data_IF_986566885859
#
_entry.id   IF_986566885859
#
_cell.length_a   1.000
_cell.length_b   1.000
_cell.length_c   1.000
_cell.angle_alpha   90.00
_cell.angle_beta   90.00
_cell.angle_gamma   90.00
#
_symmetry.space_group_name_H-M   'P 1'
#
loop_
_entity.id
_entity.type
_entity.pdbx_description
1 polymer ?
#
# COMPACT_ATOMS: atom_id res chain seq x y z
N UNK A 1 16.28 -27.27 7.00
CA UNK A 1 14.97 -26.89 6.78
C UNK A 1 15.25 -25.54 8.32
N UNK A 2 15.77 -24.42 7.79
CA UNK A 2 14.75 -23.18 9.05
C UNK A 2 13.20 -23.27 8.92
N UNK A 3 12.61 -23.08 10.68
CA UNK A 3 11.31 -22.81 10.67
C UNK A 3 11.09 -21.64 11.48
N UNK A 4 9.91 -20.60 11.25
CA UNK A 4 9.63 -19.79 12.57
C UNK A 4 8.16 -19.71 12.42
N UNK A 5 8.12 -19.44 14.14
CA UNK A 5 6.61 -19.39 14.09
C UNK A 5 5.36 -18.63 13.85
N UNK A 6 4.70 -18.38 13.18
CA UNK A 6 3.68 -17.31 12.46
C UNK A 6 2.47 -17.32 13.49
N UNK A 7 2.38 -16.23 14.04
CA UNK A 7 1.62 -15.17 15.19
C UNK A 7 0.54 -14.49 14.69
N UNK A 8 -0.52 -14.86 14.64
CA UNK A 8 -1.70 -13.58 14.85
C UNK A 8 -1.64 -12.65 15.95
N UNK A 9 -1.22 -11.75 15.65
CA UNK A 9 -1.62 -10.72 16.71
C UNK A 9 -2.75 -9.30 16.30
N UNK A 10 -3.88 -10.11 16.52
CA UNK A 10 -5.29 -9.26 15.78
C UNK A 10 -5.77 -8.90 16.60
N UNK A 11 -6.29 -7.19 16.93
CA UNK A 11 -7.14 -6.28 17.75
C UNK A 11 -8.44 -6.93 18.27
N UNK A 12 -8.49 -7.87 17.62
CA UNK A 12 -10.13 -8.70 18.27
C UNK A 12 -9.97 -9.96 18.93
N UNK A 13 -9.00 -10.50 19.10
CA UNK A 13 -8.01 -11.67 19.86
C UNK A 13 -7.27 -11.23 21.09
N UNK A 14 -8.07 -11.69 21.80
CA UNK A 14 -7.91 -11.32 23.85
C UNK A 14 -6.31 -11.40 23.65
N UNK A 15 -5.54 -12.67 23.32
CA UNK A 15 -3.76 -12.92 22.89
C UNK A 15 -3.67 -13.40 21.52
N UNK A 16 -2.41 -13.20 21.78
CA UNK A 16 -1.57 -13.84 20.24
C UNK A 16 -1.91 -15.47 20.03
N UNK A 17 -2.26 -15.65 18.83
CA UNK A 17 -2.52 -17.07 18.71
C UNK A 17 -1.43 -17.48 17.42
N UNK A 18 -0.47 -18.56 17.53
CA UNK A 18 0.06 -19.55 16.84
C UNK A 18 -0.83 -20.11 15.41
N UNK A 19 -0.39 -19.06 14.36
CA UNK A 19 -1.02 -19.49 13.36
C UNK A 19 -0.59 -20.84 12.44
N UNK A 20 0.76 -21.12 12.60
CA UNK A 20 1.91 -21.86 11.94
C UNK A 20 2.96 -22.17 12.14
N UNK A 21 3.76 -22.65 11.13
CA UNK A 21 5.21 -22.41 11.45
C UNK A 21 5.44 -22.43 9.49
N UNK A 22 5.83 -21.27 9.43
CA UNK A 22 7.00 -20.82 8.13
C UNK A 22 8.19 -21.47 8.22
N UNK A 23 8.20 -22.73 6.88
CA UNK A 23 9.72 -22.80 6.57
C UNK A 23 10.62 -22.41 5.74
N UNK A 24 11.85 -22.65 5.35
CA UNK A 24 12.21 -22.13 4.37
C UNK A 24 13.98 -22.85 4.06
N UNK A 25 14.21 -23.52 2.96
CA UNK A 25 15.14 -24.01 2.94
C UNK A 25 15.91 -23.71 1.36
N UNK A 26 17.22 -23.53 1.18
CA UNK A 26 18.01 -22.83 -0.22
C UNK A 26 18.63 -24.05 -0.39
N UNK A 27 18.51 -24.79 -1.57
CA UNK A 27 19.27 -25.87 -2.23
C UNK A 27 19.88 -25.31 -3.81
N UNK A 28 21.09 -25.32 -3.52
CA UNK A 28 21.61 -25.15 -4.65
C UNK A 28 21.08 -23.68 -6.03
N UNK A 29 21.06 -22.54 -4.59
CA UNK A 29 20.48 -21.71 -5.14
C UNK A 29 18.90 -21.16 -5.70
N UNK A 30 18.24 -22.04 -5.38
CA UNK A 30 16.82 -22.29 -5.24
C UNK A 30 16.17 -21.91 -4.01
N UNK A 31 15.44 -21.17 -3.65
CA UNK A 31 14.77 -21.13 -2.14
C UNK A 31 13.36 -21.70 -2.08
N UNK A 32 13.16 -22.86 -1.49
CA UNK A 32 12.04 -23.56 -1.32
C UNK A 32 11.32 -23.29 0.18
N UNK A 33 10.03 -22.17 -0.04
CA UNK A 33 9.15 -21.93 1.20
C UNK A 33 8.36 -23.02 1.19
N UNK A 34 7.93 -23.16 2.64
CA UNK A 34 6.89 -24.32 3.31
C UNK A 34 5.84 -23.56 4.66
N UNK A 35 4.64 -23.98 4.28
CA UNK A 35 3.84 -24.06 5.47
C UNK A 35 2.60 -25.04 6.13
N UNK A 36 3.34 -24.64 7.52
CA UNK A 36 2.05 -25.49 8.10
C UNK A 36 1.33 -24.91 8.85
N UNK A 37 -0.30 -25.34 9.06
CA UNK A 37 -0.67 -24.80 9.62
C UNK A 37 -0.74 -25.51 11.23
N UNK A 38 -1.03 -24.68 12.61
CA UNK A 38 -1.33 -24.81 13.69
C UNK A 38 -2.38 -26.04 14.02
N UNK A 39 -2.69 -27.07 14.28
CA UNK A 39 -4.08 -27.72 14.62
C UNK A 39 -5.05 -26.94 15.02
N UNK A 40 -4.63 -26.33 16.25
CA UNK A 40 -6.13 -25.58 17.08
C UNK A 40 -6.18 -24.38 16.28
N UNK A 41 -5.27 -23.80 15.80
CA UNK A 41 -6.02 -22.79 14.92
C UNK A 41 -6.54 -22.93 13.85
N UNK A 42 -6.62 -23.48 12.93
CA UNK A 42 -7.27 -24.55 11.83
C UNK A 42 -8.86 -25.10 12.55
N UNK A 43 -9.04 -25.44 13.55
CA UNK A 43 -9.96 -25.70 14.58
C UNK A 43 -10.68 -24.49 15.29
N UNK A 44 -10.48 -23.78 15.50
CA UNK A 44 -10.59 -22.11 15.95
C UNK A 44 -10.96 -21.41 14.64
N UNK A 45 -10.47 -21.32 13.59
CA UNK A 45 -10.62 -20.63 12.77
C UNK A 45 -11.14 -21.03 11.46
N UNK A 46 -11.92 -21.74 11.27
CA UNK A 46 -11.98 -22.84 10.04
C UNK A 46 -12.34 -21.95 8.56
N UNK A 47 -12.97 -20.79 8.98
CA UNK A 47 -13.33 -20.54 7.80
C UNK A 47 -12.55 -18.90 7.37
N UNK A 48 -11.77 -19.30 7.95
CA UNK A 48 -10.52 -17.36 8.34
C UNK A 48 -9.87 -17.16 6.74
N UNK A 49 -9.45 -16.75 5.95
CA UNK A 49 -9.25 -16.89 4.56
C UNK A 49 -8.22 -15.46 5.34
N UNK A 50 -6.65 -16.44 5.17
CA UNK A 50 -5.24 -15.60 5.59
C UNK A 50 -4.75 -15.10 3.79
N UNK A 51 -5.41 -15.85 3.05
CA UNK A 51 -5.11 -15.04 1.22
C UNK A 51 -5.09 -16.28 0.34
N UNK A 52 -5.04 -16.47 -0.93
CA UNK A 52 -5.68 -17.02 -1.86
C UNK A 52 -4.42 -18.10 -2.19
N UNK A 53 -3.18 -18.45 -1.55
CA UNK A 53 -2.20 -19.37 -1.34
C UNK A 53 -2.19 -20.98 -0.75
N UNK A 54 -2.68 -19.91 0.64
CA UNK A 54 -2.71 -20.96 1.81
C UNK A 54 -4.14 -21.11 1.95
N UNK A 55 -4.15 -22.39 1.66
CA UNK A 55 -5.35 -23.62 2.18
C UNK A 55 -5.58 -24.15 3.45
N UNK A 56 -6.57 -23.86 3.82
CA UNK A 56 -7.25 -24.29 5.56
C UNK A 56 -7.35 -25.89 5.78
N UNK A 57 -6.13 -25.92 5.34
CA UNK A 57 -6.07 -28.08 5.73
C UNK A 57 -4.75 -28.38 6.87
N UNK A 58 -4.44 -29.23 7.28
CA UNK A 58 -4.16 -29.68 8.17
C UNK A 58 -2.64 -30.55 7.33
N UNK A 59 -1.42 -30.12 7.65
CA UNK A 59 0.19 -30.67 6.88
C UNK A 59 0.40 -29.88 6.20
N UNK A 60 1.46 -29.99 5.43
CA UNK A 60 2.54 -28.65 5.30
C UNK A 60 2.38 -28.50 3.51
N UNK A 61 2.42 -27.58 3.78
CA UNK A 61 2.06 -26.97 2.31
C UNK A 61 3.40 -26.59 1.47
N UNK A 62 3.67 -26.39 0.54
CA UNK A 62 4.80 -25.93 -0.41
C UNK A 62 4.29 -24.37 -1.61
N UNK A 63 5.23 -23.97 -1.26
CA UNK A 63 4.75 -22.84 -1.82
C UNK A 63 5.36 -23.22 -3.81
N UNK A 64 3.63 -22.87 -4.98
CA UNK A 64 4.75 -23.35 -5.96
C UNK A 64 5.30 -22.51 -6.63
N UNK A 65 5.69 -21.26 -6.29
CA UNK A 65 6.88 -20.07 -6.86
C UNK A 65 7.66 -19.97 -6.22
N UNK A 66 8.91 -20.93 -6.81
CA UNK A 66 10.31 -20.99 -5.95
C UNK A 66 10.77 -19.67 -6.08
N UNK A 67 12.09 -19.37 -5.07
CA UNK A 67 12.54 -18.26 -4.79
C UNK A 67 11.54 -16.95 -4.36
N UNK A 68 10.39 -17.51 -4.02
CA UNK A 68 9.35 -16.36 -3.21
C UNK A 68 8.74 -16.90 -1.96
N UNK A 69 8.71 -16.34 -1.42
CA UNK A 69 7.65 -16.68 0.14
C UNK A 69 6.56 -16.63 -0.28
N UNK A 70 4.90 -17.33 0.65
CA UNK A 70 3.63 -17.41 0.49
C UNK A 70 3.73 -15.42 0.01
N UNK A 71 2.55 -15.10 -1.04
CA UNK A 71 2.11 -14.09 -0.82
C UNK A 71 1.11 -13.71 0.26
N UNK A 72 0.91 -14.37 1.24
CA UNK A 72 0.35 -14.10 2.27
C UNK A 72 1.04 -13.28 3.50
N UNK A 73 2.50 -14.11 3.47
CA UNK A 73 3.39 -13.23 4.12
C UNK A 73 4.23 -11.81 3.46
N UNK A 74 3.78 -11.56 1.83
CA UNK A 74 4.50 -10.76 1.43
C UNK A 74 4.62 -9.42 1.53
N UNK A 75 2.78 -8.77 2.11
CA UNK A 75 2.63 -7.47 2.88
C UNK A 75 3.50 -7.49 4.18
N UNK A 76 4.07 -8.28 5.06
CA UNK A 76 4.91 -8.42 5.97
C UNK A 76 6.76 -8.03 5.80
N UNK A 77 6.78 -8.38 4.19
CA UNK A 77 8.06 -8.18 4.07
C UNK A 77 8.18 -6.67 3.71
N UNK A 78 9.69 -5.94 3.46
CA UNK A 78 9.73 -4.87 3.38
C UNK A 78 9.79 -4.49 0.91
N UNK A 79 9.00 -3.41 1.23
CA UNK A 79 9.34 -3.26 -0.44
C UNK A 79 10.33 -2.13 -0.97
N UNK A 80 10.26 -1.88 -1.79
CA UNK A 80 11.74 -1.34 -2.85
C UNK A 80 12.37 -0.77 -2.13
N UNK A 81 12.23 0.27 -1.42
CA UNK A 81 12.83 1.34 -0.50
C UNK A 81 13.70 0.43 0.80
N UNK A 82 13.02 -0.44 1.58
CA UNK A 82 13.16 -1.44 2.76
C UNK A 82 14.27 -2.00 2.26
N UNK A 83 13.76 -2.82 1.16
CA UNK A 83 14.88 -4.14 0.33
C UNK A 83 16.25 -3.62 0.12
N UNK A 84 16.35 -1.91 -0.17
CA UNK A 84 17.30 -1.93 -0.76
C UNK A 84 17.99 -1.04 0.23
N UNK A 85 17.62 -0.44 1.67
CA UNK A 85 18.08 -0.85 2.87
C UNK A 85 18.28 -1.88 3.37
N UNK A 86 18.04 -2.92 3.23
CA UNK A 86 18.58 -4.39 3.80
C UNK A 86 19.46 -4.93 3.03
N UNK A 87 19.97 -4.45 1.78
CA UNK A 87 20.95 -4.87 0.49
C UNK A 87 22.13 -4.12 1.46
N UNK A 88 22.04 -2.69 0.98
CA UNK A 88 23.10 -1.53 2.01
C UNK A 88 23.72 -2.38 3.17
N UNK A 89 23.05 -2.95 3.75
CA UNK A 89 23.91 -3.33 5.39
C UNK A 89 23.76 -4.59 5.13
N UNK A 90 23.55 -5.38 4.49
CA UNK A 90 23.93 -6.64 4.41
C UNK A 90 25.26 -6.45 3.30
N UNK A 91 25.23 -5.70 2.62
CA UNK A 91 27.14 -5.50 1.99
C UNK A 91 27.70 -5.08 2.95
N UNK A 92 27.62 -4.05 3.59
CA UNK A 92 28.41 -3.37 4.65
C UNK A 92 28.93 -4.94 5.83
N UNK A 93 28.09 -5.41 6.51
CA UNK A 93 28.02 -6.55 7.21
C UNK A 93 28.89 -7.44 6.51
N UNK A 94 28.73 -7.78 5.29
CA UNK A 94 29.58 -8.68 3.96
C UNK A 94 31.24 -8.36 3.84
N UNK A 95 30.84 -6.74 4.23
CA UNK A 95 32.03 -6.06 3.73
C UNK A 95 33.37 -6.20 4.86
N UNK A 96 32.70 -5.80 5.78
CA UNK A 96 33.41 -6.08 7.65
C UNK A 96 34.23 -7.31 7.72
N UNK A 97 32.88 -8.26 7.84
CA UNK A 97 33.18 -9.52 8.03
C UNK A 97 34.46 -10.08 6.99
N UNK A 98 34.63 -9.83 5.72
CA UNK A 98 35.44 -10.32 4.67
C UNK A 98 34.85 -11.59 3.69
N UNK A 99 33.88 -12.26 4.15
CA UNK A 99 32.63 -12.58 3.44
C UNK A 99 32.64 -12.50 2.38
N UNK A 100 32.39 -13.93 1.40
CA UNK A 100 31.96 -13.45 -0.08
C UNK A 100 29.76 -12.79 -0.13
N UNK A 101 30.17 -12.53 -1.06
CA UNK A 101 28.88 -11.82 -1.43
C UNK A 101 27.54 -13.09 -1.66
N UNK A 102 26.68 -12.95 -0.96
CA UNK A 102 25.58 -14.05 -1.06
C UNK A 102 24.18 -13.78 -1.80
N UNK A 103 22.94 -14.21 -2.71
CA UNK A 103 22.04 -13.88 -2.90
C UNK A 103 21.16 -13.81 -1.53
N UNK A 104 20.64 -12.58 -1.21
CA UNK A 104 19.72 -11.96 0.09
C UNK A 104 18.69 -12.81 -0.84
N UNK A 105 17.78 -13.57 0.16
CA UNK A 105 16.12 -13.82 -0.38
C UNK A 105 15.17 -13.20 0.93
N UNK A 106 14.37 -13.57 0.27
CA UNK A 106 12.63 -12.86 0.88
C UNK A 106 12.81 -13.61 2.47
N UNK A 107 13.62 -14.88 2.75
CA UNK A 107 13.76 -14.92 4.29
C UNK A 107 15.19 -13.79 4.94
N UNK A 108 15.86 -13.44 4.32
CA UNK A 108 16.81 -12.38 4.52
C UNK A 108 15.83 -11.02 4.62
N UNK A 109 15.14 -11.15 4.06
CA UNK A 109 13.96 -9.49 4.33
C UNK A 109 13.36 -9.71 4.89
N UNK A 110 12.56 -10.99 5.47
CA UNK A 110 11.66 -11.42 6.42
C UNK A 110 12.48 -10.94 7.80
N UNK A 111 13.56 -11.08 8.22
CA UNK A 111 14.32 -10.83 9.23
C UNK A 111 14.79 -9.86 9.41
N UNK A 112 15.22 -9.25 8.18
CA UNK A 112 15.46 -8.04 8.08
C UNK A 112 14.97 -6.75 8.79
N UNK A 113 13.51 -7.31 9.34
CA UNK A 113 12.14 -6.30 9.41
C UNK A 113 12.44 -6.34 10.96
N UNK A 114 12.15 -4.92 11.53
CA UNK A 114 11.92 -4.85 12.81
C UNK A 114 10.66 -5.13 13.36
N UNK A 115 10.22 -5.81 14.52
CA UNK A 115 9.25 -6.81 14.60
C UNK A 115 7.99 -5.07 14.69
N UNK A 116 8.58 -4.50 15.75
CA UNK A 116 7.33 -3.33 15.91
C UNK A 116 7.02 -2.44 14.90
N UNK A 117 7.89 -2.52 13.93
CA UNK A 117 7.78 -1.72 12.88
C UNK A 117 6.75 -2.29 11.62
N UNK A 118 6.78 -3.53 11.84
CA UNK A 118 6.05 -4.81 10.62
C UNK A 118 4.76 -4.29 10.32
N UNK A 119 4.22 -4.19 9.02
CA UNK A 119 3.16 -3.87 8.94
C UNK A 119 2.09 -4.99 8.52
N UNK A 120 0.74 -4.52 9.69
CA UNK A 120 -0.36 -5.64 9.62
C UNK A 120 -0.01 -6.25 10.93
N UNK A 121 -0.78 -7.57 11.13
CA UNK A 121 -0.90 -8.23 12.43
C UNK A 121 -0.33 -9.57 12.22
N UNK A 122 0.24 -9.71 11.57
CA UNK A 122 1.63 -11.41 11.08
C UNK A 122 2.61 -10.88 11.81
N UNK A 123 3.04 -11.90 13.08
CA UNK A 123 4.39 -11.28 13.76
C UNK A 123 5.16 -12.95 13.87
N UNK A 124 6.32 -12.66 13.31
CA UNK A 124 7.23 -13.75 13.31
C UNK A 124 8.09 -14.15 14.46
N UNK A 125 8.02 -15.42 15.15
CA UNK A 125 8.47 -15.76 16.17
C UNK A 125 10.12 -17.36 16.26
N UNK A 126 11.28 -16.79 16.45
CA UNK A 126 11.99 -17.75 17.02
C UNK A 126 11.48 -18.92 17.46
N UNK A 127 11.27 -20.38 16.87
CA UNK A 127 10.89 -21.46 17.75
C UNK A 127 11.63 -21.89 18.98
N UNK A 128 12.80 -21.94 19.28
CA UNK A 128 13.34 -21.93 20.27
C UNK A 128 13.44 -21.30 21.61
N UNK A 129 13.69 -20.13 21.72
CA UNK A 129 13.32 -19.00 22.28
C UNK A 129 12.30 -18.43 22.40
N UNK A 130 11.01 -18.35 21.71
CA UNK A 130 9.61 -17.81 21.83
C UNK A 130 9.94 -15.98 21.42
N UNK A 131 11.08 -15.73 21.21
CA UNK A 131 11.01 -14.30 20.88
C UNK A 131 11.26 -13.67 19.43
N UNK A 132 10.28 -12.48 19.61
CA UNK A 132 9.79 -12.16 18.35
C UNK A 132 11.68 -12.00 17.14
N UNK A 133 11.11 -12.51 15.81
CA UNK A 133 12.21 -12.17 15.24
C UNK A 133 12.65 -10.50 14.75
N UNK A 134 13.53 -9.56 15.24
CA UNK A 134 13.63 -8.67 15.11
C UNK A 134 15.02 -8.30 15.06
N UNK A 135 15.40 -7.10 14.20
CA UNK A 135 17.49 -7.32 13.84
C UNK A 135 17.76 -6.53 15.08
N UNK A 136 16.92 -5.76 15.75
CA UNK A 136 17.45 -5.00 17.06
C UNK A 136 16.46 -5.55 17.81
N UNK A 137 16.59 -6.00 19.94
CA UNK A 137 15.76 -6.04 20.50
C UNK A 137 15.58 -5.21 21.15
N UNK A 138 16.59 -3.91 21.28
CA UNK A 138 16.26 -2.73 22.06
C UNK A 138 15.83 -1.45 21.05
N UNK A 139 15.65 -1.57 19.78
CA UNK A 139 14.76 -0.34 19.17
C UNK A 139 14.01 0.27 19.39
N UNK A 140 13.84 1.47 19.46
CA UNK A 140 13.06 2.40 19.49
C UNK A 140 12.75 3.20 18.31
N UNK A 141 11.47 3.09 17.85
CA UNK A 141 10.66 3.97 16.94
C UNK A 141 11.41 5.49 16.76
N UNK A 142 12.14 6.34 16.47
CA UNK A 142 11.96 7.60 16.32
C UNK A 142 11.02 8.62 16.89
N UNK A 143 11.06 9.20 17.95
CA UNK A 143 10.00 10.58 17.52
C UNK A 143 10.40 11.24 16.25
N UNK A 144 8.87 12.19 15.97
CA UNK A 144 9.27 13.28 14.85
C UNK A 144 9.84 14.53 15.06
N UNK A 145 10.26 14.37 16.11
CA UNK A 145 11.60 15.12 16.16
C UNK A 145 12.83 15.07 15.55
N UNK A 146 13.10 13.87 15.27
CA UNK A 146 14.40 13.10 14.48
C UNK A 146 14.22 13.38 12.59
N UNK A 147 13.24 13.62 12.19
CA UNK A 147 12.78 13.59 10.79
C UNK A 147 13.93 14.77 9.94
N UNK A 148 14.19 15.68 10.68
CA UNK A 148 15.68 15.89 9.72
C UNK A 148 16.33 15.60 9.50
N UNK A 149 16.99 14.40 10.42
CA UNK A 149 17.72 14.14 10.52
C UNK A 149 17.97 12.84 9.40
N UNK A 150 16.74 12.11 9.20
CA UNK A 150 16.21 10.69 8.97
C UNK A 150 15.93 11.82 7.04
N UNK A 151 15.74 12.54 6.97
CA UNK A 151 15.47 13.17 5.84
C UNK A 151 16.95 13.44 4.96
N UNK A 152 17.99 14.17 6.20
CA UNK A 152 19.63 14.16 5.05
C UNK A 152 19.59 12.31 4.89
N UNK A 153 19.73 11.66 5.75
CA UNK A 153 20.03 10.02 5.75
C UNK A 153 19.34 9.81 4.30
N UNK A 154 18.37 9.98 3.96
CA UNK A 154 17.21 9.62 2.74
C UNK A 154 18.02 10.12 1.98
N UNK A 155 18.24 11.21 1.88
CA UNK A 155 18.45 12.00 0.79
C UNK A 155 20.58 11.84 0.24
N UNK A 156 21.04 11.67 1.20
CA UNK A 156 22.57 10.73 1.28
C UNK A 156 22.81 9.64 0.66
N UNK A 157 21.91 8.65 0.83
CA UNK A 157 21.61 7.20 0.57
C UNK A 157 21.57 7.54 -1.26
N UNK A 158 20.20 8.57 -1.68
CA UNK A 158 19.98 8.60 -3.19
C UNK A 158 21.04 9.49 -3.71
N UNK A 159 21.63 10.42 -2.96
CA UNK A 159 22.94 11.27 -3.82
C UNK A 159 23.89 10.13 -4.34
N UNK A 160 24.17 9.02 -3.18
CA UNK A 160 25.43 8.35 -3.36
C UNK A 160 25.23 7.22 -4.54
N UNK A 161 23.71 7.00 -4.78
CA UNK A 161 23.58 6.40 -5.80
C UNK A 161 23.35 6.57 -7.21
N UNK A 162 23.05 8.31 -7.40
CA UNK A 162 23.31 8.43 -8.03
C UNK A 162 24.31 9.14 -8.95
N UNK A 163 24.78 9.08 -8.08
CA UNK A 163 26.69 9.25 -8.25
C UNK A 163 27.53 7.81 -8.46
N UNK A 164 26.70 6.81 -8.15
CA UNK A 164 27.56 5.68 -8.54
C UNK A 164 28.31 4.65 -7.22
N UNK A 165 28.10 5.92 -5.84
CA UNK A 165 29.21 5.42 -5.02
C UNK A 165 28.44 4.95 -4.04
N UNK A 166 29.42 4.34 -3.14
CA UNK A 166 28.61 3.27 -1.60
C UNK A 166 28.56 4.82 -0.84
N UNK A 167 27.12 4.53 -0.50
CA UNK A 167 26.49 5.58 0.98
C UNK A 167 27.50 4.97 2.31
N UNK A 168 27.68 6.21 2.77
CA UNK A 168 28.33 6.30 4.20
C UNK A 168 28.16 4.82 5.23
N UNK A 169 28.73 5.25 6.16
CA UNK A 169 27.56 3.28 7.18
C UNK A 169 27.27 4.34 7.69
N UNK A 170 27.67 5.51 8.42
CA UNK A 170 26.42 6.40 8.90
C UNK A 170 25.13 6.75 9.00
N UNK A 171 25.00 7.11 7.56
CA UNK A 171 23.56 7.22 7.03
C UNK A 171 23.10 5.80 6.71
N UNK A 172 22.95 4.70 6.33
CA UNK A 172 22.45 3.52 6.46
C UNK A 172 22.39 3.17 7.94
N UNK A 173 23.05 3.34 9.42
CA UNK A 173 22.43 2.74 10.11
C UNK A 173 21.50 3.54 10.80
N UNK A 174 21.41 5.06 10.43
CA UNK A 174 20.47 6.05 10.76
C UNK A 174 18.80 5.51 10.50
N UNK A 175 19.01 5.44 9.21
CA UNK A 175 17.80 5.36 8.61
C UNK A 175 17.18 3.58 8.40
N UNK A 176 18.35 2.90 8.36
CA UNK A 176 17.61 1.19 7.85
C UNK A 176 16.90 0.86 8.92
N UNK A 177 16.74 0.86 10.49
CA UNK A 177 15.90 0.84 11.16
C UNK A 177 14.18 0.98 11.09
N UNK A 178 14.13 2.68 11.03
CA UNK A 178 12.89 3.32 10.42
C UNK A 178 12.18 3.08 8.98
N UNK A 179 12.72 2.77 8.43
CA UNK A 179 13.08 2.41 6.58
C UNK A 179 12.70 1.39 6.53
N UNK A 180 13.16 0.23 6.76
CA UNK A 180 13.23 -1.19 6.82
C UNK A 180 12.05 -1.21 6.26
N UNK A 181 10.32 -1.63 7.14
CA UNK A 181 9.49 -2.04 6.84
C UNK A 181 8.53 -1.46 6.13
N UNK A 182 8.92 -0.48 5.61
CA UNK A 182 8.25 0.32 4.33
C UNK A 182 7.99 0.03 3.08
N UNK A 183 6.46 -0.05 2.28
CA UNK A 183 6.06 0.00 1.04
C UNK A 183 6.48 1.12 0.43
N UNK A 184 6.98 1.02 -0.83
CA UNK A 184 6.88 1.80 -2.03
C UNK A 184 8.54 2.38 -2.40
N UNK A 185 8.88 2.89 -3.40
CA UNK A 185 9.98 2.54 -4.15
C UNK A 185 10.91 4.15 -3.90
N UNK A 186 9.93 5.26 -2.63
CA UNK A 186 10.94 6.69 -2.68
C UNK A 186 11.06 6.26 -0.85
N UNK A 187 11.84 7.03 -0.68
CA UNK A 187 12.13 7.28 1.00
C UNK A 187 11.18 7.52 1.54
N UNK A 188 11.44 6.99 2.85
CA UNK A 188 10.25 6.60 3.96
C UNK A 188 10.71 6.00 4.97
N UNK A 189 10.01 6.37 6.16
CA UNK A 189 10.67 5.99 7.21
C UNK A 189 9.16 5.66 8.65
N UNK A 190 9.49 4.86 9.10
CA UNK A 190 8.05 4.97 10.60
C UNK A 190 8.81 5.91 11.46
N UNK A 191 7.78 6.72 12.42
CA UNK A 191 7.85 7.46 13.21
C UNK A 191 7.32 7.25 14.33
N UNK A 192 6.99 8.21 15.36
CA UNK A 192 6.14 7.99 16.52
C UNK A 192 5.88 9.64 16.65
N UNK A 193 4.51 9.72 17.45
CA UNK A 193 4.42 10.79 18.25
C UNK A 193 3.32 10.70 19.03
N UNK A 194 4.02 10.52 20.20
CA UNK A 194 2.84 10.30 21.38
C UNK A 194 2.59 9.05 21.31
N UNK A 195 1.73 7.97 21.15
CA UNK A 195 1.62 6.65 20.85
C UNK A 195 1.48 6.27 19.47
N UNK A 196 1.15 7.13 18.55
CA UNK A 196 0.50 7.20 17.17
C UNK A 196 1.83 7.23 16.17
N UNK A 197 1.75 5.95 15.03
CA UNK A 197 2.82 5.70 14.43
C UNK A 197 2.59 6.40 13.03
N UNK A 198 3.68 6.95 12.56
CA UNK A 198 3.49 7.54 11.08
C UNK A 198 4.59 7.20 9.87
N UNK A 199 3.76 6.83 8.67
CA UNK A 199 4.66 6.82 7.55
C UNK A 199 5.15 8.18 7.47
N UNK A 200 6.61 8.68 7.66
CA UNK A 200 6.95 10.13 7.07
C UNK A 200 7.27 9.43 5.17
N UNK A 201 7.06 9.92 4.52
CA UNK A 201 7.35 9.99 3.03
C UNK A 201 8.42 11.40 2.80
N UNK A 202 9.49 11.54 2.27
CA UNK A 202 10.65 12.02 2.32
C UNK A 202 10.53 12.36 0.66
N UNK A 203 10.57 13.78 0.52
CA UNK A 203 11.05 14.02 -0.95
C UNK A 203 12.21 13.55 -1.27
N UNK A 204 12.37 13.23 -2.85
CA UNK A 204 13.63 12.83 -3.58
C UNK A 204 14.29 13.34 -4.00
N UNK A 205 15.58 13.33 -3.89
CA UNK A 205 16.74 14.35 -4.47
C UNK A 205 16.27 14.77 -5.80
N UNK A 206 15.91 13.91 -6.83
CA UNK A 206 15.16 14.21 -8.03
C UNK A 206 14.07 14.74 -8.14
N UNK A 207 13.16 15.27 -7.18
CA UNK A 207 11.63 15.46 -7.43
C UNK A 207 11.85 17.46 -8.19
N UNK A 208 11.48 17.61 -8.82
CA UNK A 208 10.94 18.92 -9.63
C UNK A 208 9.71 19.50 -9.35
N UNK A 209 8.78 18.70 -8.82
CA UNK A 209 7.50 19.67 -7.25
C UNK A 209 7.55 19.00 -6.23
N UNK A 210 7.07 19.99 -5.39
CA UNK A 210 6.54 19.61 -4.38
C UNK A 210 5.39 18.39 -4.02
N UNK A 211 5.60 16.87 -4.18
CA UNK A 211 5.22 15.77 -4.43
C UNK A 211 4.74 15.84 -2.70
N UNK A 212 5.14 15.87 -1.75
CA UNK A 212 4.82 15.72 -0.17
C UNK A 212 3.06 17.08 -0.48
N UNK A 213 3.19 18.08 -0.96
CA UNK A 213 2.25 18.45 -0.97
C UNK A 213 0.77 18.58 -1.87
N UNK A 214 1.52 17.76 -2.89
CA UNK A 214 0.58 16.99 -4.20
C UNK A 214 -0.25 15.68 -3.50
N UNK A 215 -0.11 15.12 -2.64
CA UNK A 215 0.14 13.96 -1.91
C UNK A 215 -1.13 14.34 -0.94
N UNK A 216 -0.68 15.63 0.12
CA UNK A 216 -1.44 15.70 0.92
C UNK A 216 -2.66 16.50 0.24
N UNK A 217 -2.51 17.34 -0.53
CA UNK A 217 -3.66 17.50 -1.21
C UNK A 217 -4.59 16.78 -2.07
N UNK A 218 -3.98 15.76 -2.75
CA UNK A 218 -4.85 14.64 -3.21
C UNK A 218 -5.94 13.82 -1.86
N UNK A 219 -4.91 13.49 -0.46
CA UNK A 219 -5.46 13.21 0.54
C UNK A 219 -6.79 14.31 1.39
N UNK A 220 -6.47 15.20 1.10
CA UNK A 220 -7.42 16.37 1.49
C UNK A 220 -8.88 16.36 0.18
N UNK A 221 -8.85 16.36 -1.08
CA UNK A 221 -9.37 16.19 -1.70
C UNK A 221 -10.54 14.77 -1.73
N UNK A 222 -9.68 13.67 -1.22
CA UNK A 222 -10.83 12.85 -1.32
C UNK A 222 -11.29 12.58 -0.17
N UNK A 223 -10.91 13.48 0.99
CA UNK A 223 -12.33 13.36 2.14
C UNK A 223 -13.01 14.82 1.90
N UNK A 224 -12.94 15.54 1.21
CA UNK A 224 -13.78 16.19 0.59
C UNK A 224 -14.84 15.78 -0.46
N UNK A 225 -14.93 14.57 -1.10
CA UNK A 225 -15.11 14.06 -2.55
C UNK A 225 -16.29 12.94 -1.24
N UNK A 226 -15.78 12.83 0.29
CA UNK A 226 -16.41 11.62 0.52
C UNK A 226 -15.77 10.28 1.02
N UNK A 227 -14.23 10.15 0.63
CA UNK A 227 -13.33 8.64 0.50
C UNK A 227 -13.54 8.77 1.69
N UNK A 228 -13.04 7.76 2.40
CA UNK A 228 -12.53 7.27 3.77
C UNK A 228 -11.26 7.51 3.36
N UNK A 229 -10.21 8.08 3.75
CA UNK A 229 -8.64 8.57 3.22
C UNK A 229 -7.81 8.63 4.84
N UNK A 230 -6.65 8.63 4.55
CA UNK A 230 -5.77 8.03 5.73
C UNK A 230 -5.28 9.54 6.33
N UNK A 231 -5.25 9.47 7.24
CA UNK A 231 -4.84 10.85 8.22
C UNK A 231 -3.58 11.48 7.58
N UNK A 232 -3.81 12.55 7.24
CA UNK A 232 -2.18 12.89 6.61
C UNK A 232 -2.02 14.97 6.78
N UNK A 233 -0.64 14.74 7.02
CA UNK A 233 -0.22 16.56 7.05
C UNK A 233 1.05 16.52 6.95
N UNK A 234 1.48 17.77 6.39
CA UNK A 234 2.80 18.21 5.91
C UNK A 234 3.15 18.94 7.27
N UNK A 235 4.63 18.41 7.15
CA UNK A 235 5.82 18.81 8.04
C UNK A 235 7.10 19.52 7.70
N UNK A 236 7.43 20.81 7.80
CA UNK A 236 8.26 21.77 6.84
C UNK A 236 9.60 21.05 7.80
N UNK A 237 10.44 20.84 7.18
CA UNK A 237 12.49 20.43 7.61
C UNK A 237 12.89 22.19 8.09
N UNK A 238 13.41 21.83 8.77
CA UNK A 238 15.04 23.09 8.36
C UNK A 238 15.68 23.56 7.19
N UNK A 239 15.19 22.91 6.35
CA UNK A 239 15.70 23.41 5.15
C UNK A 239 14.72 23.45 4.12
N UNK A 240 13.41 23.82 4.68
CA UNK A 240 12.21 24.09 3.80
C UNK A 240 11.74 23.10 2.86
N UNK A 241 12.23 21.79 3.18
CA UNK A 241 11.38 20.51 2.35
C UNK A 241 10.78 20.12 2.88
N UNK A 242 9.47 19.70 2.54
CA UNK A 242 8.12 19.03 2.63
C UNK A 242 8.23 17.66 3.32
N UNK A 243 7.76 17.32 4.22
CA UNK A 243 7.92 15.46 4.61
C UNK A 243 6.31 15.49 4.81
N UNK A 244 5.85 14.23 3.86
CA UNK A 244 4.34 14.02 4.60
C UNK A 244 3.90 13.12 5.67
N UNK A 245 3.45 13.17 6.39
CA UNK A 245 2.95 12.05 7.61
C UNK A 245 1.73 11.65 7.35
N UNK A 246 2.05 10.31 6.81
CA UNK A 246 0.48 9.62 6.80
C UNK A 246 0.20 9.17 8.46
N UNK A 247 -0.77 9.01 9.31
CA UNK A 247 -0.99 8.05 9.97
C UNK A 247 -1.43 6.95 9.56
N UNK A 248 -0.36 5.68 10.35
CA UNK A 248 -0.68 4.53 10.07
C UNK A 248 -1.85 3.99 10.97
N UNK A 249 -3.03 3.34 9.91
CA UNK A 249 -4.34 2.60 9.92
C UNK A 249 -4.46 1.15 10.51
N UNK A 250 -3.31 0.59 10.65
CA UNK A 250 -3.32 -0.88 11.23
C UNK A 250 -2.78 -0.83 12.66
N UNK A 251 -2.95 -0.22 13.10
CA UNK A 251 -2.68 0.54 14.57
C UNK A 251 -4.58 0.61 14.94
N UNK A 252 -4.92 0.41 16.38
CA UNK A 252 -5.54 1.32 16.89
C UNK A 252 -5.12 2.24 17.94
N UNK A 253 -6.07 2.83 18.60
CA UNK A 253 -5.55 4.31 19.06
C UNK A 253 -4.78 3.58 20.19
N UNK A 254 -5.14 2.42 20.38
CA UNK A 254 -4.20 1.51 22.01
C UNK A 254 -2.88 0.72 22.02
N UNK A 255 -2.67 1.23 20.07
CA UNK A 255 -1.14 0.95 19.79
C UNK A 255 -1.46 -0.55 19.68
N UNK A 256 -2.84 -1.48 19.39
CA UNK A 256 -3.24 -3.11 19.39
C UNK A 256 -2.94 -3.29 18.05
N UNK A 257 -2.51 -4.41 17.02
CA UNK A 257 -2.28 -4.59 15.59
C UNK A 257 -3.58 -4.94 14.69
N UNK A 258 -4.04 -4.50 13.66
CA UNK A 258 -5.36 -4.41 12.77
C UNK A 258 -4.14 -5.06 11.55
N UNK A 259 -4.81 -6.09 11.61
CA UNK A 259 -3.97 -6.74 9.98
C UNK A 259 -4.89 -6.35 8.88
N UNK A 260 -3.78 -6.46 8.56
CA UNK A 260 -3.54 -5.54 6.82
C UNK A 260 -3.11 -6.40 5.90
N UNK A 261 -3.86 -6.44 4.67
CA UNK A 261 -3.18 -6.74 3.49
C UNK A 261 -3.58 -6.14 2.62
N UNK A 262 -2.71 -6.08 1.10
CA UNK A 262 -3.16 -5.40 0.27
C UNK A 262 -4.05 -6.43 -1.14
N UNK A 263 -4.71 -5.73 -2.01
CA UNK A 263 -5.08 -6.79 -2.66
C UNK A 263 -4.80 -7.45 -3.83
N UNK A 264 -3.15 -7.01 -3.87
CA UNK A 264 -1.67 -7.87 -4.57
C UNK A 264 -1.62 -9.23 -3.78
N UNK A 265 -1.79 -9.33 -2.39
CA UNK A 265 -1.82 -10.65 -1.92
C UNK A 265 -2.77 -11.21 -1.40
N UNK A 266 -3.86 -10.37 -1.68
CA UNK A 266 -5.66 -11.24 -0.92
C UNK A 266 -5.61 -11.95 -2.19
N UNK A 267 -5.54 -11.29 -3.43
CA UNK A 267 -5.81 -12.28 -4.90
C UNK A 267 -4.83 -12.81 -5.51
N UNK A 268 -3.43 -13.22 -4.76
CA UNK A 268 -2.31 -13.82 -5.36
C UNK A 268 -1.82 -13.13 -6.60
N UNK A 269 -1.74 -12.25 -6.97
CA UNK A 269 -1.09 -11.48 -7.57
C UNK A 269 0.87 -11.09 -7.23
N UNK A 270 0.80 -11.22 -8.40
CA UNK A 270 2.79 -10.31 -8.95
C UNK A 270 2.42 -9.17 -8.92
N UNK A 271 3.51 -8.64 -8.53
CA UNK A 271 4.20 -7.19 -8.52
C UNK A 271 3.93 -6.62 -10.05
N UNK A 272 3.82 -5.81 -10.52
CA UNK A 272 3.17 -5.34 -12.00
C UNK A 272 2.09 -5.72 -12.89
N UNK A 273 1.13 -6.99 -12.09
CA UNK A 273 0.16 -7.31 -12.02
C UNK A 273 -0.81 -6.01 -12.73
N UNK A 274 -1.50 -5.91 -13.51
CA UNK A 274 -2.42 -5.03 -14.02
C UNK A 274 -3.23 -4.95 -15.17
N UNK A 275 -3.49 -3.54 -15.76
CA UNK A 275 -4.03 -4.00 -17.13
C UNK A 275 -2.99 -5.27 -18.46
N UNK A 276 -1.98 -5.09 -18.27
CA UNK A 276 -0.75 -6.44 -18.99
C UNK A 276 -1.23 -7.28 -18.81
N UNK A 277 -1.59 -7.81 -17.84
CA UNK A 277 -2.09 -8.71 -17.35
C UNK A 277 -3.47 -9.31 -17.33
N UNK A 278 -4.35 -8.44 -17.76
CA UNK A 278 -6.20 -8.22 -17.78
C UNK A 278 -6.58 -8.20 -16.58
N UNK A 279 -5.70 -7.62 -15.59
CA UNK A 279 -6.34 -7.73 -13.92
C UNK A 279 -6.73 -5.68 -13.87
N UNK A 280 -8.15 -6.02 -12.84
CA UNK A 280 -8.41 -4.56 -13.03
C UNK A 280 -8.79 -4.23 -11.59
N UNK A 281 -9.83 -3.32 -11.31
CA UNK A 281 -10.85 -2.52 -10.38
C UNK A 281 -11.63 -4.18 -10.08
N UNK A 282 -12.50 -4.28 -11.27
CA UNK A 282 -13.44 -5.95 -10.98
C UNK A 282 -12.89 -6.80 -10.02
N UNK A 283 -11.71 -7.01 -10.27
CA UNK A 283 -10.98 -8.38 -9.21
C UNK A 283 -11.08 -8.00 -7.85
N UNK A 284 -10.91 -6.78 -7.32
CA UNK A 284 -11.38 -5.98 -6.30
C UNK A 284 -12.86 -6.13 -5.53
N UNK A 285 -13.37 -5.89 -6.51
CA UNK A 285 -15.28 -6.17 -6.23
C UNK A 285 -15.27 -7.25 -5.77
N UNK A 286 -14.55 -8.38 -6.83
CA UNK A 286 -15.01 -10.16 -6.55
C UNK A 286 -14.25 -10.34 -5.47
N UNK A 287 -13.38 -9.80 -5.03
CA UNK A 287 -12.95 -10.09 -3.57
C UNK A 287 -13.91 -9.70 -2.81
N UNK A 288 -14.31 -8.43 -2.89
CA UNK A 288 -15.16 -7.66 -1.64
C UNK A 288 -16.78 -8.51 -1.84
N UNK A 289 -17.24 -9.02 -2.51
CA UNK A 289 -18.24 -10.02 -2.86
C UNK A 289 -17.71 -11.29 -1.74
N UNK A 290 -16.96 -12.23 -2.26
CA UNK A 290 -16.77 -13.00 -1.78
C UNK A 290 -16.37 -13.36 -0.55
N UNK A 291 -15.69 -11.87 0.18
CA UNK A 291 -14.92 -12.06 1.44
C UNK A 291 -15.01 -10.87 2.29
N UNK A 292 -15.66 -9.65 1.80
CA UNK A 292 -16.19 -8.92 2.35
C UNK A 292 -16.64 -9.39 3.51
N UNK A 293 -16.84 -7.72 4.46
CA UNK A 293 -17.87 -7.45 5.64
C UNK A 293 -19.37 -7.38 5.83
N UNK A 294 -19.75 -7.37 6.91
CA UNK A 294 -21.36 -7.29 6.30
C UNK A 294 -22.34 -5.66 6.00
N UNK A 295 -21.11 -4.98 5.63
CA UNK A 295 -21.13 -3.60 5.22
C UNK A 295 -21.09 -3.52 3.33
N UNK A 296 -20.68 -4.91 2.92
CA UNK A 296 -20.40 -5.18 1.36
C UNK A 296 -20.97 -3.98 0.41
N UNK A 297 -22.30 -3.36 0.29
CA UNK A 297 -22.50 -2.58 -0.63
C UNK A 297 -21.68 -1.32 -0.04
N UNK A 298 -21.98 -0.69 1.00
CA UNK A 298 -21.28 0.67 1.31
C UNK A 298 -19.76 0.50 0.96
N UNK A 299 -18.89 -0.98 1.11
CA UNK A 299 -17.20 -1.28 0.27
C UNK A 299 -17.49 -1.09 -0.91
N UNK A 300 -18.37 -1.72 -1.72
CA UNK A 300 -18.58 -1.22 -3.25
C UNK A 300 -18.83 0.04 -3.60
N UNK A 301 -19.51 1.07 -2.98
CA UNK A 301 -19.74 2.19 -3.00
C UNK A 301 -18.48 2.93 -3.00
N UNK A 302 -17.75 3.00 -2.00
CA UNK A 302 -16.53 3.08 -1.59
C UNK A 302 -14.92 3.04 -2.65
N UNK A 303 -15.40 1.75 -2.96
CA UNK A 303 -14.34 1.56 -4.02
C UNK A 303 -14.75 2.03 -5.12
N UNK A 304 -15.61 2.15 -5.72
CA UNK A 304 -16.56 3.18 -7.14
C UNK A 304 -16.07 4.51 -6.89
N UNK A 305 -16.35 5.08 -5.59
CA UNK A 305 -16.48 6.87 -5.50
C UNK A 305 -14.52 6.71 -5.78
N UNK A 306 -13.65 5.87 -4.88
CA UNK A 306 -12.13 5.93 -5.62
C UNK A 306 -11.56 6.01 -6.68
N UNK A 307 -12.45 4.77 -7.38
CA UNK A 307 -12.20 4.76 -8.95
C UNK A 307 -12.36 6.54 -9.71
N UNK A 308 -13.81 6.64 -9.78
CA UNK A 308 -14.37 8.34 -10.09
C UNK A 308 -13.15 9.60 -9.59
N UNK A 309 -12.71 9.47 -7.88
CA UNK A 309 -12.01 10.20 -7.82
C UNK A 309 -10.42 10.14 -8.19
N UNK A 310 -10.29 8.60 -8.53
CA UNK A 310 -8.66 8.65 -8.99
C UNK A 310 -8.83 8.88 -10.70
N UNK A 311 -9.73 9.00 -11.48
CA UNK A 311 -10.09 9.48 -12.72
C UNK A 311 -9.79 11.34 -12.83
N UNK A 312 -10.99 11.84 -11.45
CA UNK A 312 -10.59 13.17 -11.93
C UNK A 312 -9.49 13.74 -11.48
N UNK A 313 -8.64 13.14 -10.32
CA UNK A 313 -7.64 13.68 -10.09
C UNK A 313 -6.41 13.42 -10.74
N UNK A 314 -6.20 12.68 -11.85
CA UNK A 314 -5.69 12.26 -12.14
C UNK A 314 -4.29 10.86 -11.61
N UNK A 315 -4.96 10.35 -10.80
CA UNK A 315 -3.82 9.23 -9.76
C UNK A 315 -4.18 7.93 -10.47
N UNK A 316 -3.24 7.95 -11.74
CA UNK A 316 -3.59 6.52 -12.53
C UNK A 316 -2.04 5.51 -11.98
N UNK A 317 -1.12 5.68 -11.41
CA UNK A 317 -0.49 4.82 -10.70
C UNK A 317 -0.93 4.28 -9.61
N UNK A 318 -2.90 3.83 -9.27
CA UNK A 318 -3.79 3.37 -8.56
C UNK A 318 -3.34 2.01 -9.21
N UNK A 319 -2.15 1.05 -8.05
CA UNK A 319 -2.07 -0.31 -8.44
C UNK A 319 -2.96 -1.28 -7.11
N UNK A 320 -2.47 -2.28 -7.57
CA UNK A 320 -2.91 -3.42 -5.96
C UNK A 320 -2.61 -3.37 -4.77
N UNK A 321 -1.02 -2.77 -5.01
CA UNK A 321 -0.47 -1.96 -3.72
C UNK A 321 -1.00 -0.99 -2.91
N UNK A 322 -2.11 -0.19 -3.42
CA UNK A 322 -2.34 0.96 -3.03
C UNK A 322 -4.03 0.70 -2.57
N UNK A 323 -4.47 -0.55 -2.78
CA UNK A 323 -5.89 -0.91 -2.36
C UNK A 323 -5.32 -2.16 -1.60
N UNK A 324 -5.59 -1.72 0.12
CA UNK A 324 -5.49 -2.89 1.09
C UNK A 324 -6.89 -3.25 2.02
N UNK A 325 -6.58 -3.89 2.30
CA UNK A 325 -8.09 -5.00 3.44
C UNK A 325 -7.55 -4.73 4.76
N UNK A 326 -8.07 -4.70 5.83
CA UNK A 326 -8.48 -4.94 7.26
C UNK A 326 -8.97 -5.64 7.79
N UNK A 327 -8.88 -6.85 8.25
CA UNK A 327 -9.33 -7.81 8.97
C UNK A 327 -9.63 -7.63 10.07
N UNK A 328 -10.92 -7.43 10.17
CA UNK A 328 -11.99 -7.14 11.53
C UNK A 328 -12.93 -8.61 11.75
N UNK A 329 -12.96 -9.20 12.77
CA UNK A 329 -13.83 -9.97 13.42
C UNK A 329 -14.95 -10.63 12.24
N UNK A 330 -15.39 -9.82 11.49
CA UNK A 330 -16.69 -9.71 10.37
C UNK A 330 -15.91 -9.77 9.24
N UNK A 331 -14.79 -9.77 8.98
CA UNK A 331 -14.77 -9.82 7.63
C UNK A 331 -13.64 -8.72 7.39
N UNK A 332 -13.19 -8.72 5.95
CA UNK A 332 -12.09 -7.79 5.25
C UNK A 332 -12.90 -6.96 4.77
N UNK A 333 -12.57 -5.83 5.20
CA UNK A 333 -12.80 -4.18 4.97
C UNK A 333 -12.15 -3.33 4.33
N UNK A 334 -12.61 -2.59 3.67
CA UNK A 334 -11.03 -1.24 2.35
C UNK A 334 -10.75 -0.60 3.83
N UNK A 335 -9.52 0.03 3.83
CA UNK A 335 -8.59 0.25 4.76
C UNK A 335 -9.08 1.72 4.18
N UNK A 336 -8.71 2.33 4.84
CA UNK A 336 -8.59 3.88 4.24
C UNK A 336 -7.74 3.95 2.99
N UNK A 337 -8.18 4.85 2.07
CA UNK A 337 -7.23 5.69 0.85
C UNK A 337 -6.09 5.84 1.07
N UNK A 338 -4.86 5.58 0.75
CA UNK A 338 -3.23 6.37 0.97
C UNK A 338 -2.77 6.08 -0.88
N UNK A 339 -1.37 6.55 -0.78
CA UNK A 339 -0.90 6.75 -1.71
C UNK A 339 -1.28 7.16 -3.17
N UNK A 340 -2.05 8.79 -3.19
CA UNK A 340 -2.85 9.22 -4.18
C UNK A 340 -2.06 10.21 -4.35
N UNK A 341 -1.79 10.35 -5.89
CA UNK A 341 -0.91 11.36 -6.27
C UNK A 341 -1.39 11.23 -7.68
N UNK A 342 -1.67 12.79 -8.16
CA UNK A 342 -1.54 13.12 -9.52
C UNK A 342 -0.76 12.96 -10.41
N UNK A 343 -0.99 12.23 -11.69
CA UNK A 343 -0.31 12.02 -12.87
C UNK A 343 -0.91 13.04 -13.87
N UNK A 344 0.81 13.28 -15.00
CA UNK A 344 -0.20 13.45 -16.39
C UNK A 344 -0.23 12.62 -17.46
N UNK A 345 -0.94 11.59 -17.12
CA UNK A 345 -1.21 10.20 -17.73
C UNK A 345 -2.53 10.11 -17.59
N UNK A 346 -3.43 9.52 -18.91
CA UNK A 346 -4.40 9.17 -19.23
C UNK A 346 -5.11 7.88 -19.26
N UNK A 347 -4.03 6.89 -18.84
CA UNK A 347 -4.59 5.25 -18.69
C UNK A 347 -3.72 5.00 -17.49
N UNK A 348 -5.02 4.23 -16.62
CA UNK A 348 -4.94 3.92 -15.49
C UNK A 348 -3.41 2.12 -15.23
N UNK A 349 -3.20 1.68 -14.38
CA UNK A 349 -2.50 0.66 -14.03
C UNK A 349 -3.67 -0.17 -13.99
N UNK A 350 -4.57 -0.06 -13.79
CA UNK A 350 -5.48 -0.97 -13.84
C UNK A 350 -6.87 -1.21 -14.56
N UNK A 351 -7.39 -2.14 -15.33
CA UNK A 351 -8.26 -1.89 -16.29
C UNK A 351 -9.67 -0.74 -15.17
N UNK A 352 -10.67 -0.28 -15.55
CA UNK A 352 -11.79 0.26 -14.90
C UNK A 352 -12.43 -0.92 -15.30
N UNK A 353 -13.13 -1.20 -16.31
CA UNK A 353 -14.40 -1.99 -16.88
C UNK A 353 -13.93 -3.22 -17.15
N UNK A 354 -12.97 -3.85 -16.95
CA UNK A 354 -12.38 -5.16 -17.11
C UNK A 354 -11.58 -5.12 -18.64
N UNK A 355 -11.75 -4.66 -19.49
CA UNK A 355 -11.55 -4.04 -20.92
C UNK A 355 -10.59 -2.90 -21.39
N UNK A 356 -10.89 -1.86 -20.58
CA UNK A 356 -10.03 -0.93 -21.05
C UNK A 356 -9.41 -0.50 -19.78
N UNK A 357 -8.48 0.43 -19.43
CA UNK A 357 -7.81 1.36 -18.40
C UNK A 357 -7.74 2.68 -18.66
N UNK A 358 -8.66 3.42 -19.72
CA UNK A 358 -8.91 4.63 -20.03
C UNK A 358 -9.37 5.61 -18.87
N UNK A 359 -8.32 6.59 -18.50
CA UNK A 359 -8.81 7.38 -17.40
C UNK A 359 -10.28 8.02 -18.03
N UNK A 360 -11.63 7.70 -18.00
CA UNK A 360 -12.63 8.25 -18.62
C UNK A 360 -14.01 7.70 -17.38
N UNK A 361 -14.84 9.04 -16.88
CA UNK A 361 -16.11 8.97 -15.55
C UNK A 361 -17.24 8.53 -16.79
N UNK A 362 -16.93 8.50 -17.72
CA UNK A 362 -17.95 7.33 -19.35
C UNK A 362 -17.60 5.63 -19.14
N UNK A 363 -16.65 6.03 -18.96
CA UNK A 363 -16.44 4.31 -19.26
C UNK A 363 -16.76 3.69 -17.55
N UNK A 364 -16.37 4.45 -16.77
CA UNK A 364 -16.68 4.33 -15.29
C UNK A 364 -18.16 3.80 -15.04
N UNK A 365 -19.08 4.87 -15.72
CA UNK A 365 -20.66 4.66 -15.53
C UNK A 365 -20.98 3.86 -16.31
N UNK A 366 -20.59 3.36 -17.30
CA UNK A 366 -21.19 2.52 -18.04
C UNK A 366 -20.87 1.27 -17.32
N UNK A 367 -19.89 0.64 -17.06
CA UNK A 367 -19.39 -0.54 -16.01
C UNK A 367 -20.11 -0.46 -14.74
N UNK A 368 -21.29 0.53 -14.16
CA UNK A 368 -21.49 0.43 -12.83
C UNK A 368 -22.32 -0.77 -12.35
N UNK A 369 -22.87 -1.62 -13.05
CA UNK A 369 -23.42 -2.90 -13.07
C UNK A 369 -22.27 -3.78 -12.55
N UNK A 370 -21.31 -3.58 -13.24
CA UNK A 370 -19.91 -4.65 -13.04
C UNK A 370 -19.46 -4.61 -11.38
N UNK A 371 -19.54 -3.32 -11.00
CA UNK A 371 -19.27 -2.87 -9.39
C UNK A 371 -20.57 -3.39 -8.46
N UNK A 372 -21.96 -3.61 -9.05
CA UNK A 372 -22.56 -4.12 -8.10
C UNK A 372 -23.69 -2.95 -7.80
N UNK A 373 -23.46 -1.70 -8.50
CA UNK A 373 -24.06 -0.81 -8.34
C UNK A 373 -25.59 -0.50 -9.69
N UNK A 374 -26.41 0.34 -8.94
CA UNK A 374 -27.38 0.70 -9.69
C UNK A 374 -26.94 1.69 -10.15
N UNK A 375 -27.88 2.50 -11.31
CA UNK A 375 -27.50 3.99 -11.94
C UNK A 375 -27.79 4.32 -11.39
N UNK A 376 -28.87 5.01 -10.71
CA UNK A 376 -28.73 5.92 -9.39
C UNK A 376 -27.97 6.75 -8.49
N UNK A 377 -27.27 5.46 -8.26
CA UNK A 377 -26.35 5.63 -7.33
C UNK A 377 -24.69 5.62 -7.83
N UNK A 378 -24.54 4.58 -8.54
CA UNK A 378 -23.31 5.39 -9.88
C UNK A 378 -23.48 6.33 -9.76
N UNK A 379 -24.25 7.19 -10.94
CA UNK A 379 -24.80 8.54 -11.16
C UNK A 379 -24.55 9.46 -10.06
N UNK A 380 -24.98 9.42 -8.45
CA UNK A 380 -25.00 10.38 -7.90
C UNK A 380 -23.78 10.41 -7.44
N UNK A 381 -23.30 9.34 -7.03
CA UNK A 381 -21.43 9.10 -6.87
C UNK A 381 -20.50 9.92 -7.81
N UNK A 382 -20.55 9.94 -8.85
CA UNK A 382 -20.01 10.31 -10.08
C UNK A 382 -20.13 12.34 -10.05
N UNK A 383 -21.44 12.41 -9.65
CA UNK A 383 -22.05 13.91 -9.63
C UNK A 383 -21.41 14.74 -8.32
N UNK A 384 -21.36 13.58 -7.05
CA UNK A 384 -20.65 14.14 -5.67
C UNK A 384 -19.33 14.28 -6.21
N UNK A 385 -18.42 13.77 -6.59
CA UNK A 385 -17.24 13.33 -6.50
C UNK A 385 -16.82 14.78 -7.75
N UNK A 386 -17.46 14.92 -8.77
CA UNK A 386 -17.40 15.83 -9.52
C UNK A 386 -17.52 16.92 -9.20
N UNK A 387 -18.43 17.17 -8.61
CA UNK A 387 -18.84 18.40 -7.71
C UNK A 387 -18.10 18.94 -6.93
N UNK A 388 -17.22 18.35 -6.00
CA UNK A 388 -16.52 18.66 -4.92
C UNK A 388 -14.64 18.93 -5.79
N UNK A 389 -14.36 18.02 -6.92
CA UNK A 389 -13.56 18.33 -7.58
C UNK A 389 -13.43 19.50 -8.30
N UNK A 390 -14.56 20.32 -8.56
CA UNK A 390 -14.96 21.89 -9.02
C UNK A 390 -13.94 22.69 -8.23
N UNK A 391 -13.44 22.60 -6.65
CA UNK A 391 -13.08 23.28 -5.86
C UNK A 391 -11.13 23.21 -6.07
N UNK A 392 -10.99 22.18 -6.68
CA UNK A 392 -9.07 21.40 -6.49
C UNK A 392 -8.55 22.19 -6.34
N UNK A 393 -8.42 23.95 -7.26
CA UNK A 393 -7.56 24.38 -6.92
C UNK A 393 -7.29 25.72 -5.53
N UNK A 394 -8.78 26.34 -5.34
CA UNK A 394 -8.82 26.53 -4.14
C UNK A 394 -8.19 25.64 -2.73
N UNK A 395 -8.43 24.12 -3.18
CA UNK A 395 -7.60 23.17 -1.92
C UNK A 395 -6.38 23.58 -1.89
N UNK A 396 -6.44 23.15 -3.48
CA UNK A 396 -4.50 22.83 -3.66
C UNK A 396 -3.71 24.11 -2.79
N UNK A 397 -4.03 24.86 -2.90
CA UNK A 397 -3.05 26.54 -2.78
C UNK A 397 -3.81 26.72 -0.75
N UNK A 398 -4.74 25.85 -0.26
CA UNK A 398 -4.76 25.80 1.22
C UNK A 398 -3.71 24.65 1.94
N UNK A 399 -3.76 23.40 0.76
CA UNK A 399 -2.59 22.69 1.13
C UNK A 399 -0.74 22.99 0.69
N UNK A 400 -0.87 24.58 0.35
CA UNK A 400 0.89 25.03 0.39
C UNK A 400 0.92 25.18 -1.25
N UNK A 401 0.24 24.45 -1.89
CA UNK A 401 0.74 24.72 -3.33
C UNK A 401 0.99 26.18 -3.91
N UNK A 402 1.61 26.46 -4.61
CA UNK A 402 1.81 27.72 -5.30
C UNK A 402 0.75 27.99 -6.57
N UNK A 403 0.37 29.03 -7.12
CA UNK A 403 -0.43 28.90 -8.36
C UNK A 403 0.71 28.71 -9.76
N UNK A 404 1.77 27.78 -9.45
CA UNK A 404 2.44 27.72 -10.59
C UNK A 404 2.49 26.31 -10.70
N UNK A 405 2.54 25.99 -9.02
CA UNK A 405 2.29 24.58 -9.15
C UNK A 405 1.39 23.88 -9.64
N UNK A 406 0.25 24.81 -9.61
CA UNK A 406 -0.76 24.45 -10.25
C UNK A 406 -1.22 23.81 -11.56
N UNK A 407 -0.14 24.80 -12.49
CA UNK A 407 -0.28 24.13 -13.97
C UNK A 407 0.36 22.98 -13.92
N UNK A 408 0.89 21.84 -13.10
CA UNK A 408 1.78 20.82 -13.80
C UNK A 408 0.92 20.11 -13.62
N UNK A 409 -0.43 20.12 -13.07
CA UNK A 409 -1.70 18.59 -13.25
C UNK A 409 -3.31 19.71 -13.86
N UNK A 410 -2.75 20.89 -13.84
CA UNK A 410 -4.09 21.84 -14.46
C UNK A 410 -5.06 20.61 -15.52
N UNK A 411 -4.33 20.89 -16.90
CA UNK A 411 -4.99 20.07 -17.91
C UNK A 411 -5.95 18.69 -17.72
N UNK A 412 -5.28 18.10 -17.22
CA UNK A 412 -5.02 16.76 -16.45
C UNK A 412 -6.39 16.31 -15.39
N UNK A 413 -6.19 17.23 -14.64
CA UNK A 413 -7.39 17.52 -13.51
C UNK A 413 -9.21 18.00 -14.49
N UNK A 414 -8.87 18.68 -15.25
CA UNK A 414 -10.09 19.70 -15.82
C UNK A 414 -10.40 18.56 -16.58
N UNK A 415 -9.60 17.52 -17.50
CA UNK A 415 -9.69 16.64 -18.50
C UNK A 415 -10.79 15.46 -17.45
N UNK A 416 -10.27 15.36 -16.61
CA UNK A 416 -10.63 13.85 -15.66
C UNK A 416 -11.43 14.19 -15.06
N UNK A 417 -12.33 15.69 -14.83
CA UNK A 417 -13.26 16.22 -14.90
C UNK A 417 -14.90 15.91 -15.56
N UNK A 418 -14.32 16.02 -16.80
CA UNK A 418 -15.16 15.38 -18.12
C UNK A 418 -16.38 14.41 -18.26
N UNK A 419 -17.25 14.50 -17.99
CA UNK A 419 -18.31 13.62 -17.89
C UNK A 419 -19.56 13.69 -18.95
N UNK A 420 -19.81 13.13 -19.95
CA UNK A 420 -20.67 13.49 -20.97
C UNK A 420 -21.99 12.80 -20.69
N UNK A 421 -22.56 11.78 -20.15
CA UNK A 421 -23.88 11.57 -19.83
C UNK A 421 -24.62 11.86 -18.63
N UNK A 422 -23.50 12.98 -18.23
CA UNK A 422 -23.90 14.18 -16.82
C UNK A 422 -24.86 14.98 -17.23
N UNK A 423 -25.04 14.96 -18.69
CA UNK A 423 -25.49 16.60 -19.45
C UNK A 423 -26.88 16.09 -20.13
N UNK A 424 -27.15 14.73 -20.06
CA UNK A 424 -28.37 14.70 -21.04
C UNK A 424 -29.51 14.16 -20.12
N UNK A 425 -30.30 14.66 -19.93
CA UNK A 425 -31.41 14.89 -19.40
C UNK A 425 -32.35 15.89 -20.08
N UNK A 426 -32.69 15.63 -21.80
CA UNK A 426 -33.27 16.62 -23.05
C UNK A 426 -33.17 15.97 -24.49
N UNK A 427 -32.50 14.88 -24.17
CA UNK A 427 -32.20 14.93 -25.90
C UNK A 427 -32.72 13.07 -26.08
N UNK A 428 -34.20 13.00 -26.77
CA UNK A 428 -34.99 11.94 -26.83
C UNK A 428 -34.44 10.88 -27.98
N UNK A 429 -34.93 9.44 -27.40
CA UNK A 429 -34.98 8.50 -28.00
C UNK A 429 -34.06 8.53 -29.53
N UNK A 430 -33.61 9.42 -30.26
CA UNK A 430 -33.73 9.41 -31.83
C UNK A 430 -32.30 9.48 -32.24
N UNK A 431 -31.30 9.16 -31.43
CA UNK A 431 -29.69 9.60 -32.36
C UNK A 431 -29.41 8.15 -31.93
N UNK A 432 -29.65 7.01 -32.34
CA UNK A 432 -29.22 5.89 -32.60
C UNK A 432 -28.75 5.56 -34.02
N UNK A 433 -29.28 6.34 -34.91
CA UNK A 433 -28.61 5.99 -36.76
C UNK A 433 -27.95 7.16 -37.21
N UNK A 434 -26.95 7.37 -36.64
CA UNK A 434 -26.10 8.02 -37.50
C UNK A 434 -24.68 7.90 -37.16
N UNK A 435 -24.44 6.79 -37.22
CA UNK A 435 -23.27 6.57 -37.70
C UNK A 435 -23.20 5.09 -38.27
N UNK A 436 -23.24 4.83 -39.45
CA UNK A 436 -22.93 3.47 -40.10
C UNK A 436 -22.07 3.95 -41.57
#
# INVERSE_FOLDING_TARGET
MEKIKVVADFNWLENEETIGLLGHESQRGTDVYTFEYDKDWLKRHPSLNLGKELQSFPGVQYNPTRNRIFGTFSDALPDRWGRRLIDLRIHQEMKDSGERRVNISDWDYLKGVEDSLRMGAFRFKDIATDAYISYNKSYSIPPILFLDELLEAAGQIEKSELNRMEPESRWIQRIFQPGSSMGGARPKACVKEGEDLYVAKFPSVGDEINISRWEYFAHSMAKDCGINAAECRVVSSKDSRDVLLSKRFDRTENGKRIHMASSLTLLGLNDGDGESTGKGYLDIVDFIVANGSVDMEKELEELYRRVAFNICIGNTDDHFRNHAFLLKKDGWHLSPAYDMNPTNKYYHSLLIDGYTNESSLDVLYDAHESYMLDETTARGIIKDVTRNMKYWESMALRCGLSRSELKNFQERIEDGMEWKCGFTRGCNLNCVKACS
#
